data_IF_240642811775
#
_entry.id   IF_240642811775
#
_cell.length_a   1.000
_cell.length_b   1.000
_cell.length_c   1.000
_cell.angle_alpha   90.00
_cell.angle_beta   90.00
_cell.angle_gamma   90.00
#
_symmetry.space_group_name_H-M   'P 1'
#
loop_
_entity.id
_entity.type
_entity.pdbx_description
1 polymer ?
#
# COMPACT_ATOMS: atom_id res chain seq x y z
N UNK A 1 -46.85 31.03 -37.19
CA UNK A 1 -45.20 29.96 -37.40
C UNK A 1 -44.29 30.84 -36.43
N UNK A 2 -43.75 30.84 -35.25
CA UNK A 2 -43.21 31.25 -34.81
C UNK A 2 -41.56 30.14 -34.13
N UNK A 3 -40.36 30.08 -35.42
CA UNK A 3 -39.17 29.51 -34.96
C UNK A 3 -38.54 29.87 -33.96
N UNK A 4 -38.79 29.54 -32.70
CA UNK A 4 -37.78 29.39 -31.82
C UNK A 4 -36.44 29.07 -31.99
N UNK A 5 -34.91 30.00 -32.23
CA UNK A 5 -33.92 29.70 -32.07
C UNK A 5 -33.46 29.13 -30.94
N UNK A 6 -32.85 27.75 -30.34
CA UNK A 6 -32.41 27.74 -29.18
C UNK A 6 -30.81 27.87 -29.43
N UNK A 7 -29.98 28.27 -28.42
CA UNK A 7 -28.44 28.73 -28.17
C UNK A 7 -28.02 27.56 -28.62
N UNK A 8 -26.79 27.12 -29.52
CA UNK A 8 -26.01 26.12 -29.66
C UNK A 8 -24.97 26.58 -28.67
N UNK A 9 -24.50 25.34 -28.04
CA UNK A 9 -24.24 24.71 -26.96
C UNK A 9 -22.83 24.38 -27.71
N UNK A 10 -21.24 25.25 -27.00
CA UNK A 10 -20.14 24.76 -27.65
C UNK A 10 -19.43 23.46 -26.85
N UNK A 11 -19.30 22.45 -27.68
CA UNK A 11 -18.18 21.89 -27.03
C UNK A 11 -17.20 21.73 -27.19
N UNK A 12 -16.10 22.49 -27.22
CA UNK A 12 -14.68 22.35 -26.99
C UNK A 12 -14.06 23.19 -25.84
N UNK A 13 -14.82 23.04 -24.74
CA UNK A 13 -13.72 23.43 -23.16
C UNK A 13 -13.47 22.38 -22.74
N UNK A 14 -12.53 21.73 -23.09
CA UNK A 14 -11.89 20.71 -22.24
C UNK A 14 -11.48 21.40 -20.87
N UNK A 15 -12.02 20.93 -19.45
CA UNK A 15 -11.80 21.35 -18.39
C UNK A 15 -10.65 20.46 -17.69
N UNK A 16 -9.91 21.17 -17.42
CA UNK A 16 -8.98 21.03 -16.13
C UNK A 16 -7.67 20.60 -16.27
N UNK A 17 -6.48 21.65 -16.64
CA UNK A 17 -4.64 21.38 -16.51
C UNK A 17 -4.84 22.48 -15.85
N UNK A 18 -4.86 23.04 -14.83
CA UNK A 18 -4.29 24.73 -14.71
C UNK A 18 -4.39 24.39 -13.22
N UNK A 19 -3.95 23.37 -12.37
CA UNK A 19 -3.40 23.13 -10.63
C UNK A 19 -2.35 23.50 -10.31
N UNK A 20 -1.38 23.74 -11.03
CA UNK A 20 0.47 23.53 -10.35
C UNK A 20 1.27 24.37 -10.85
N UNK A 21 0.47 25.69 -11.93
CA UNK A 21 1.40 26.56 -11.65
C UNK A 21 1.09 27.89 -11.07
N UNK A 22 1.72 28.30 -10.32
CA UNK A 22 1.21 29.84 -9.50
C UNK A 22 1.67 30.23 -7.69
N UNK A 23 2.89 30.29 -7.40
CA UNK A 23 3.09 30.60 -6.58
C UNK A 23 4.62 31.03 -7.08
N UNK A 24 5.26 31.87 -7.51
CA UNK A 24 6.59 32.91 -7.58
C UNK A 24 6.07 33.97 -7.66
N UNK A 25 6.87 34.52 -6.43
CA UNK A 25 6.21 35.75 -6.06
C UNK A 25 6.59 37.52 -7.36
N UNK A 26 5.80 38.02 -7.42
CA UNK A 26 5.76 38.93 -7.63
C UNK A 26 6.07 40.33 -6.75
N UNK A 27 7.11 40.94 -6.17
CA UNK A 27 7.66 41.92 -5.76
C UNK A 27 7.14 42.86 -6.14
N UNK A 28 5.93 43.76 -6.19
CA UNK A 28 5.88 44.98 -6.80
C UNK A 28 6.09 46.08 -5.71
N UNK A 29 7.56 46.58 -6.14
CA UNK A 29 7.68 47.66 -5.39
C UNK A 29 6.54 48.96 -5.52
N UNK A 30 5.87 49.21 -4.20
CA UNK A 30 5.20 50.51 -4.37
C UNK A 30 5.94 51.37 -2.94
N UNK A 31 6.86 52.34 -3.56
CA UNK A 31 7.46 53.87 -2.81
C UNK A 31 5.83 54.08 -2.51
N UNK A 32 6.05 54.42 -1.21
CA UNK A 32 4.96 54.88 -0.08
C UNK A 32 5.93 55.70 1.14
N UNK A 33 6.32 56.55 0.64
CA UNK A 33 7.31 57.75 2.01
C UNK A 33 6.06 58.18 2.97
N UNK A 34 6.21 58.17 4.53
CA UNK A 34 5.72 58.51 5.14
C UNK A 34 6.83 58.44 6.75
N UNK A 35 7.61 59.38 7.14
CA UNK A 35 7.87 59.46 8.36
C UNK A 35 7.13 59.51 9.40
N UNK A 36 7.68 59.02 10.79
CA UNK A 36 7.37 59.61 11.92
C UNK A 36 7.81 58.29 12.89
N UNK A 37 8.48 58.71 14.11
CA UNK A 37 8.76 59.25 14.89
C UNK A 37 8.87 57.61 15.97
N UNK A 38 10.14 57.95 17.19
CA UNK A 38 10.31 57.07 18.49
C UNK A 38 9.29 57.32 19.20
N UNK A 39 9.12 55.91 20.04
CA UNK A 39 9.25 55.94 21.33
C UNK A 39 9.82 54.54 21.70
N UNK A 40 10.75 54.49 22.92
CA UNK A 40 11.12 53.65 23.90
C UNK A 40 10.11 53.58 24.63
N UNK A 41 10.14 52.16 24.83
CA UNK A 41 9.49 51.69 26.54
C UNK A 41 9.33 50.27 26.47
N UNK A 42 10.57 49.94 27.91
CA UNK A 42 10.89 48.95 28.37
C UNK A 42 9.65 47.70 28.77
N UNK A 43 10.16 46.87 28.79
CA UNK A 43 9.48 45.84 29.52
C UNK A 43 10.04 44.63 29.10
N UNK A 44 10.29 43.93 30.73
CA UNK A 44 11.04 43.19 31.28
C UNK A 44 10.14 41.98 31.11
N UNK A 45 10.95 40.99 30.43
CA UNK A 45 10.37 39.50 29.96
C UNK A 45 10.78 38.48 31.24
N UNK A 46 10.25 38.15 32.12
CA UNK A 46 10.89 37.04 32.94
C UNK A 46 10.20 36.13 32.92
N UNK A 47 11.47 34.94 32.14
CA UNK A 47 11.18 33.79 31.95
C UNK A 47 10.93 33.32 33.07
N UNK A 48 8.96 32.20 33.34
CA UNK A 48 8.74 31.05 34.02
C UNK A 48 9.69 29.81 33.84
N UNK A 49 10.79 29.27 35.04
CA UNK A 49 11.34 28.57 35.01
C UNK A 49 10.60 27.18 35.61
N UNK A 50 10.28 26.68 34.23
CA UNK A 50 9.55 24.99 34.74
C UNK A 50 10.08 24.03 35.40
N UNK A 51 9.58 23.62 36.63
CA UNK A 51 10.44 22.67 37.42
C UNK A 51 9.88 21.69 36.32
N UNK A 52 10.83 20.83 36.10
CA UNK A 52 10.80 19.72 35.76
C UNK A 52 11.07 18.63 36.92
N UNK A 53 9.60 18.12 37.54
CA UNK A 53 9.38 16.71 38.29
C UNK A 53 9.91 16.00 38.03
N UNK A 54 10.82 15.12 38.13
CA UNK A 54 10.69 13.78 37.14
C UNK A 54 10.89 13.07 38.36
N UNK A 55 9.68 11.98 38.41
CA UNK A 55 9.43 10.95 39.28
C UNK A 55 8.62 10.11 38.69
N UNK A 56 9.51 9.11 38.33
CA UNK A 56 9.27 7.17 37.94
C UNK A 56 7.94 6.60 38.00
N UNK A 57 7.55 6.23 37.08
CA UNK A 57 6.96 5.08 36.76
C UNK A 57 7.09 4.43 35.28
N UNK A 58 8.53 3.69 35.10
CA UNK A 58 8.29 3.62 33.70
C UNK A 58 8.06 2.19 33.82
N UNK A 59 6.48 1.84 33.19
CA UNK A 59 5.50 0.98 32.41
C UNK A 59 6.78 0.62 31.22
N UNK A 60 7.26 -0.49 30.98
CA UNK A 60 8.21 -0.80 29.90
C UNK A 60 7.58 -1.29 28.81
N UNK A 61 6.29 -0.70 28.57
CA UNK A 61 5.85 -0.48 27.22
C UNK A 61 6.93 -1.10 25.67
N UNK A 62 7.20 -1.98 25.60
CA UNK A 62 7.55 -2.31 23.93
C UNK A 62 7.27 -1.45 23.39
N UNK A 63 8.64 -0.66 23.13
CA UNK A 63 8.35 0.31 21.98
C UNK A 63 7.83 -0.27 20.43
N UNK A 64 6.84 -0.52 20.36
CA UNK A 64 6.15 -0.82 19.06
C UNK A 64 6.52 0.43 18.07
N UNK A 65 7.89 0.33 16.94
CA UNK A 65 8.17 1.39 16.07
C UNK A 65 7.12 1.78 15.41
N UNK A 66 6.49 3.22 15.50
CA UNK A 66 5.41 3.47 14.88
C UNK A 66 6.07 3.00 13.10
N UNK A 67 5.77 2.75 12.77
CA UNK A 67 5.89 2.09 11.27
C UNK A 67 5.51 3.04 10.53
N UNK A 68 6.22 4.28 9.84
CA UNK A 68 5.78 5.17 8.93
C UNK A 68 4.56 4.48 7.63
N UNK A 69 3.28 4.45 7.79
CA UNK A 69 2.41 3.98 6.51
C UNK A 69 2.15 4.68 5.48
N UNK A 70 2.82 4.63 4.42
CA UNK A 70 2.74 5.31 3.16
C UNK A 70 1.34 5.83 2.82
N UNK A 71 1.02 6.70 2.50
CA UNK A 71 -0.48 7.26 1.70
C UNK A 71 -1.20 6.00 1.07
N UNK A 72 -2.52 5.38 1.07
CA UNK A 72 -2.71 4.47 -0.25
C UNK A 72 -2.72 5.46 -1.66
N UNK A 73 -2.18 4.99 -2.45
CA UNK A 73 -1.84 5.47 -3.71
C UNK A 73 -2.76 4.90 -5.05
N UNK A 74 -4.16 5.98 -4.87
CA UNK A 74 -4.89 6.28 -5.27
C UNK A 74 -4.66 5.95 -7.03
N UNK A 75 -5.22 5.46 -8.41
CA UNK A 75 -4.86 5.20 -9.60
C UNK A 75 -6.10 6.47 -9.96
N UNK A 76 -5.36 7.10 -11.30
CA UNK A 76 -6.48 8.61 -11.71
C UNK A 76 -7.86 7.58 -12.25
N UNK A 77 -8.15 6.37 -12.31
CA UNK A 77 -9.26 5.72 -12.43
C UNK A 77 -9.83 5.67 -11.08
N UNK A 78 -9.59 5.04 -10.23
CA UNK A 78 -10.11 5.08 -8.75
C UNK A 78 -10.41 6.35 -7.79
N UNK A 79 -9.61 7.24 -8.64
CA UNK A 79 -10.08 8.38 -7.83
C UNK A 79 -10.83 9.05 -8.46
N UNK A 80 -11.24 9.42 -9.90
CA UNK A 80 -12.21 9.74 -10.75
C UNK A 80 -13.77 8.92 -10.58
N UNK A 81 -13.47 7.68 -9.77
CA UNK A 81 -14.42 6.67 -9.43
C UNK A 81 -15.24 7.24 -8.65
N UNK A 82 -14.51 7.61 -7.01
CA UNK A 82 -14.74 8.05 -6.17
C UNK A 82 -15.56 9.38 -6.32
N UNK A 83 -14.87 10.00 -6.93
CA UNK A 83 -15.19 11.42 -7.02
C UNK A 83 -16.86 11.84 -8.15
N UNK A 84 -17.04 10.60 -8.84
CA UNK A 84 -17.90 10.77 -9.32
C UNK A 84 -19.52 10.00 -8.72
N UNK A 85 -18.89 9.05 -7.22
CA UNK A 85 -19.61 8.19 -6.86
C UNK A 85 -20.07 9.64 -5.84
N UNK A 86 -19.32 10.60 -5.07
CA UNK A 86 -19.25 11.08 -4.48
C UNK A 86 -20.41 12.31 -4.72
N UNK A 87 -20.20 13.24 -6.00
CA UNK A 87 -21.08 13.69 -6.82
C UNK A 87 -22.59 13.08 -6.91
N UNK A 88 -22.62 12.02 -7.03
CA UNK A 88 -23.92 11.40 -7.48
C UNK A 88 -24.43 11.04 -6.22
N UNK A 89 -24.03 11.22 -5.35
CA UNK A 89 -24.58 10.94 -3.85
C UNK A 89 -25.27 12.65 -3.30
N UNK A 90 -24.95 13.75 -4.00
CA UNK A 90 -25.26 14.92 -3.90
C UNK A 90 -24.38 15.94 -3.08
N UNK A 91 -23.06 15.48 -3.22
CA UNK A 91 -22.28 15.92 -2.10
C UNK A 91 -21.35 17.02 -3.47
N UNK A 92 -21.46 18.05 -3.69
CA UNK A 92 -21.58 18.65 -4.81
C UNK A 92 -19.86 19.50 -4.85
N UNK A 93 -19.70 19.81 -3.75
CA UNK A 93 -18.17 20.58 -3.62
C UNK A 93 -17.46 20.01 -3.84
N UNK A 94 -16.79 20.16 -5.28
CA UNK A 94 -14.99 19.73 -5.50
C UNK A 94 -14.15 19.29 -4.31
N UNK A 95 -14.02 21.25 -4.24
CA UNK A 95 -12.91 20.85 -3.11
C UNK A 95 -13.06 20.39 -1.73
N UNK A 96 -14.43 19.57 -1.45
CA UNK A 96 -14.36 18.87 -0.11
C UNK A 96 -14.38 17.65 -0.74
N UNK A 97 -15.24 17.12 -1.58
CA UNK A 97 -14.38 16.09 -2.21
C UNK A 97 -13.04 15.51 -1.99
N UNK A 98 -12.72 16.14 -2.72
CA UNK A 98 -10.88 16.31 -3.21
C UNK A 98 -10.46 16.00 -1.80
N UNK A 99 -10.56 16.72 -0.79
CA UNK A 99 -9.77 16.90 0.59
C UNK A 99 -10.78 15.31 1.55
N UNK A 100 -12.09 15.35 1.31
CA UNK A 100 -12.61 13.64 1.90
C UNK A 100 -11.59 12.36 1.58
N UNK A 101 -11.06 12.05 -0.03
CA UNK A 101 -10.78 11.21 -0.81
C UNK A 101 -9.43 11.36 -0.22
N UNK A 102 -8.53 12.42 -0.40
CA UNK A 102 -7.33 12.63 0.21
C UNK A 102 -7.15 12.25 2.17
N UNK A 103 -7.80 12.69 2.43
CA UNK A 103 -7.91 12.08 4.06
C UNK A 103 -7.90 10.41 4.40
N UNK A 104 -9.18 9.97 3.83
CA UNK A 104 -8.94 8.51 3.80
C UNK A 104 -7.78 7.71 2.97
N UNK A 105 -7.24 8.43 2.45
CA UNK A 105 -5.34 7.60 1.73
C UNK A 105 -4.90 6.97 2.80
N UNK A 106 -4.67 7.60 3.89
CA UNK A 106 -4.15 7.07 5.32
C UNK A 106 -4.78 5.75 6.46
N UNK A 107 -5.90 6.29 6.05
CA UNK A 107 -6.24 4.76 6.72
C UNK A 107 -6.90 3.72 5.77
N UNK A 108 -7.27 4.17 4.40
CA UNK A 108 -7.54 2.88 3.87
C UNK A 108 -5.69 1.92 3.60
N UNK A 109 -4.58 2.77 3.75
CA UNK A 109 -3.14 2.11 3.61
C UNK A 109 -3.13 1.05 4.94
N UNK A 110 -4.15 1.79 6.41
CA UNK A 110 -3.80 0.98 7.55
C UNK A 110 -5.20 -0.31 7.26
N UNK A 111 -5.74 -0.34 6.62
CA UNK A 111 -6.79 -1.48 6.54
C UNK A 111 -6.27 -2.59 5.46
N UNK A 112 -5.23 -1.96 4.18
CA UNK A 112 -4.85 -2.93 3.25
C UNK A 112 -3.70 -3.57 4.23
N UNK A 113 -2.98 -3.14 4.50
CA UNK A 113 -1.74 -3.54 5.48
C UNK A 113 -1.92 -4.86 6.91
N UNK A 114 -3.13 -5.24 6.56
CA UNK A 114 -3.76 -6.28 7.49
C UNK A 114 -3.89 -7.75 6.44
N UNK A 115 -4.23 -6.98 5.81
CA UNK A 115 -4.42 -8.42 4.22
C UNK A 115 -3.24 -8.78 3.95
N UNK A 116 -2.68 -10.28 4.80
CA UNK A 116 -1.66 -10.62 4.15
C UNK A 116 -1.65 -10.60 2.78
N UNK A 117 -0.46 -10.47 2.19
CA UNK A 117 -0.05 -10.35 0.80
C UNK A 117 -0.39 -11.90 0.56
N UNK A 118 -1.36 -12.41 -0.40
CA UNK A 118 -1.08 -13.50 -1.54
C UNK A 118 -0.09 -14.27 -1.54
N UNK A 119 0.39 -15.28 -0.80
CA UNK A 119 1.56 -15.69 -0.72
C UNK A 119 1.67 -16.38 -2.51
N UNK A 120 2.54 -16.03 -2.89
CA UNK A 120 3.06 -15.88 -4.52
C UNK A 120 2.85 -17.69 -4.53
N UNK A 121 2.64 -17.60 -5.58
CA UNK A 121 2.05 -19.40 -5.65
C UNK A 121 3.76 -20.22 -6.28
N UNK A 122 4.10 -21.13 -5.96
CA UNK A 122 5.59 -21.38 -6.37
C UNK A 122 5.41 -21.63 -8.06
N UNK A 123 5.88 -20.61 -8.67
CA UNK A 123 6.37 -20.44 -10.02
C UNK A 123 6.84 -21.78 -10.73
N UNK A 124 4.94 -21.92 -11.43
CA UNK A 124 5.20 -23.73 -12.46
C UNK A 124 6.37 -23.45 -13.30
N UNK A 125 7.36 -23.88 -13.79
CA UNK A 125 8.51 -23.64 -14.97
C UNK A 125 7.68 -24.14 -16.27
N UNK A 126 6.95 -23.21 -16.90
CA UNK A 126 6.82 -22.62 -18.27
C UNK A 126 7.70 -23.91 -19.34
N UNK A 127 7.52 -24.80 -19.82
CA UNK A 127 8.08 -25.74 -20.46
C UNK A 127 7.92 -24.66 -21.90
N UNK A 128 8.85 -24.81 -22.33
CA UNK A 128 9.34 -24.32 -23.21
C UNK A 128 9.28 -25.72 -24.27
N UNK A 129 8.35 -25.06 -25.32
CA UNK A 129 7.75 -25.84 -26.68
C UNK A 129 8.81 -26.03 -27.68
N UNK A 130 9.40 -26.87 -27.86
CA UNK A 130 10.65 -26.81 -28.81
C UNK A 130 10.10 -26.54 -30.40
N UNK A 131 10.34 -25.90 -30.89
CA UNK A 131 9.92 -25.77 -32.50
C UNK A 131 10.22 -26.67 -33.49
N UNK A 132 9.60 -27.69 -34.03
CA UNK A 132 10.63 -29.09 -34.88
C UNK A 132 11.22 -28.40 -35.76
N UNK A 133 12.59 -29.59 -36.06
CA UNK A 133 13.13 -29.82 -37.20
C UNK A 133 13.02 -30.94 -37.59
N UNK A 134 12.85 -31.17 -38.77
CA UNK A 134 13.02 -32.98 -39.12
C UNK A 134 14.03 -33.65 -39.38
N UNK A 135 14.28 -34.42 -39.21
CA UNK A 135 15.08 -36.17 -39.64
C UNK A 135 16.59 -35.75 -39.77
N UNK A 136 17.53 -36.53 -39.36
CA UNK A 136 18.15 -38.11 -40.05
C UNK A 136 18.69 -39.06 -38.88
N UNK A 137 18.38 -40.03 -38.93
CA UNK A 137 19.21 -41.35 -38.41
C UNK A 137 19.86 -41.86 -36.95
N UNK A 138 19.69 -42.75 -36.71
CA UNK A 138 20.25 -43.98 -35.95
C UNK A 138 21.42 -43.53 -35.22
N UNK A 139 21.98 -44.37 -33.63
CA UNK A 139 22.32 -45.04 -33.25
C UNK A 139 22.85 -44.78 -31.88
N UNK A 140 22.63 -45.83 -31.03
CA UNK A 140 22.74 -46.71 -29.54
C UNK A 140 22.53 -45.22 -28.71
N UNK A 141 22.02 -46.28 -27.62
CA UNK A 141 21.71 -46.05 -26.10
C UNK A 141 22.50 -46.09 -25.26
N UNK A 142 23.39 -44.73 -24.81
CA UNK A 142 23.75 -44.72 -23.35
C UNK A 142 22.64 -44.24 -22.66
N UNK A 143 22.90 -44.48 -21.63
CA UNK A 143 22.05 -44.20 -20.10
C UNK A 143 22.93 -43.22 -19.53
N UNK A 144 23.20 -41.97 -19.86
CA UNK A 144 23.74 -40.70 -18.49
C UNK A 144 23.08 -40.72 -17.68
N UNK A 145 22.99 -40.66 -16.40
CA UNK A 145 22.18 -40.24 -15.43
C UNK A 145 22.00 -38.51 -15.66
N UNK A 146 20.75 -38.13 -15.85
CA UNK A 146 20.78 -36.85 -15.86
C UNK A 146 21.00 -35.97 -15.19
N UNK A 147 21.92 -35.66 -14.83
CA UNK A 147 22.48 -34.15 -13.56
C UNK A 147 21.19 -33.36 -13.87
N UNK A 148 20.44 -33.36 -12.46
CA UNK A 148 19.90 -32.32 -12.64
C UNK A 148 20.21 -30.61 -13.16
N UNK A 149 19.89 -29.90 -13.98
CA UNK A 149 20.40 -28.53 -13.98
C UNK A 149 20.54 -28.29 -12.12
N UNK A 150 21.43 -27.63 -12.40
CA UNK A 150 21.71 -26.93 -10.80
C UNK A 150 20.96 -25.50 -10.99
N UNK A 151 20.06 -25.28 -10.61
CA UNK A 151 19.27 -24.01 -10.79
C UNK A 151 20.06 -23.27 -9.88
N UNK A 152 21.01 -22.67 -11.07
CA UNK A 152 22.20 -21.40 -10.16
C UNK A 152 21.10 -19.93 -9.81
N UNK A 153 20.91 -20.33 -8.30
CA UNK A 153 19.89 -19.71 -7.67
C UNK A 153 19.74 -18.12 -8.41
N UNK A 154 18.39 -17.83 -8.83
CA UNK A 154 18.57 -16.81 -9.56
C UNK A 154 18.71 -15.57 -8.38
N UNK A 155 18.39 -15.66 -7.11
CA UNK A 155 18.86 -14.69 -6.25
C UNK A 155 20.39 -13.93 -6.49
N UNK A 156 21.46 -14.99 -6.61
CA UNK A 156 22.37 -14.48 -6.78
C UNK A 156 23.43 -13.66 -7.63
N UNK A 157 22.78 -14.12 -8.87
CA UNK A 157 22.53 -13.19 -10.39
C UNK A 157 21.98 -11.46 -9.80
N UNK A 158 20.77 -11.49 -9.26
CA UNK A 158 19.95 -10.70 -8.83
C UNK A 158 21.10 -9.65 -8.15
N UNK A 159 21.72 -10.20 -6.97
CA UNK A 159 23.05 -9.46 -5.96
C UNK A 159 23.90 -9.23 -6.54
N UNK A 160 24.47 -10.40 -7.30
CA UNK A 160 25.74 -9.36 -8.40
C UNK A 160 25.29 -8.47 -9.21
N UNK A 161 24.27 -8.34 -9.84
CA UNK A 161 23.52 -7.47 -11.00
C UNK A 161 23.40 -6.16 -10.42
N UNK A 162 22.77 -6.18 -9.13
CA UNK A 162 22.69 -4.77 -8.44
C UNK A 162 23.45 -4.24 -8.13
N UNK A 163 24.60 -4.92 -7.58
CA UNK A 163 25.53 -4.36 -7.10
C UNK A 163 26.67 -3.85 -7.75
N UNK A 164 26.62 -4.76 -9.10
CA UNK A 164 27.79 -3.95 -10.18
C UNK A 164 26.19 -2.83 -11.00
N UNK A 165 25.40 -2.62 -11.44
CA UNK A 165 24.48 -1.59 -11.35
C UNK A 165 24.92 -0.49 -10.49
N UNK A 166 25.04 -0.48 -8.87
CA UNK A 166 25.32 0.47 -8.30
C UNK A 166 26.69 0.99 -8.27
N UNK A 167 27.32 -0.06 -8.35
CA UNK A 167 28.75 0.84 -8.43
C UNK A 167 28.73 1.31 -9.82
N UNK A 168 28.09 1.33 -10.95
CA UNK A 168 28.37 1.68 -12.40
C UNK A 168 27.78 2.85 -12.29
N UNK A 169 26.93 3.13 -11.30
CA UNK A 169 25.86 4.69 -11.76
C UNK A 169 26.85 5.58 -10.76
N UNK A 170 27.41 4.75 -9.18
CA UNK A 170 28.24 5.50 -8.40
C UNK A 170 30.05 5.99 -9.06
N UNK A 171 30.36 5.57 -10.60
CA UNK A 171 31.07 5.57 -10.95
C UNK A 171 31.19 6.93 -11.79
N UNK A 172 30.09 7.20 -12.40
CA UNK A 172 30.02 8.12 -13.41
C UNK A 172 29.96 9.52 -13.05
N UNK A 173 30.70 9.99 -13.42
CA UNK A 173 31.43 11.44 -13.58
C UNK A 173 29.89 12.55 -13.59
N UNK A 174 30.14 13.62 -13.37
CA UNK A 174 29.33 14.97 -13.73
C UNK A 174 29.01 15.19 -14.81
N UNK A 175 29.55 15.04 -15.95
CA UNK A 175 29.35 14.89 -17.66
C UNK A 175 28.34 13.82 -17.87
N UNK A 176 29.42 12.64 -17.55
CA UNK A 176 27.90 11.32 -18.00
C UNK A 176 26.70 11.36 -17.12
N UNK A 177 26.47 11.95 -15.74
CA UNK A 177 25.20 11.86 -15.09
C UNK A 177 24.69 12.84 -15.92
N UNK A 178 24.87 13.89 -16.41
CA UNK A 178 23.78 14.91 -16.89
C UNK A 178 23.87 14.17 -18.41
N UNK A 179 24.17 14.12 -19.02
CA UNK A 179 24.24 13.24 -20.47
C UNK A 179 22.70 11.89 -20.11
N UNK A 180 23.00 11.06 -18.98
CA UNK A 180 21.86 9.88 -18.62
C UNK A 180 20.54 10.82 -17.98
N UNK A 181 20.94 11.89 -17.86
CA UNK A 181 19.98 13.28 -17.28
C UNK A 181 18.94 12.94 -18.14
N UNK A 182 19.48 13.72 -19.37
CA UNK A 182 19.23 14.14 -20.70
C UNK A 182 18.39 13.09 -21.53
N UNK A 183 18.96 12.09 -21.14
CA UNK A 183 17.97 11.31 -21.98
C UNK A 183 16.86 9.98 -21.34
N UNK A 184 17.05 10.24 -20.08
CA UNK A 184 15.91 10.15 -19.04
C UNK A 184 15.08 11.13 -19.11
N UNK A 185 14.88 12.10 -18.88
CA UNK A 185 13.98 13.37 -19.12
C UNK A 185 13.43 13.03 -20.47
N UNK A 186 14.06 12.90 -21.49
CA UNK A 186 13.51 12.63 -22.95
C UNK A 186 12.16 11.51 -23.07
N UNK A 187 12.38 10.01 -22.30
CA UNK A 187 11.57 9.60 -21.64
C UNK A 187 10.63 9.65 -21.18
N UNK A 188 10.77 10.50 -20.01
CA UNK A 188 10.25 10.84 -18.38
C UNK A 188 8.72 11.55 -18.71
N UNK A 189 7.80 10.83 -19.18
CA UNK A 189 6.04 11.87 -19.29
C UNK A 189 5.96 12.57 -18.23
N UNK A 190 6.64 12.07 -16.62
CA UNK A 190 5.97 13.24 -15.52
C UNK A 190 7.31 14.57 -15.60
N UNK A 191 8.53 14.52 -16.49
CA UNK A 191 9.28 15.88 -16.41
C UNK A 191 9.67 15.97 -14.62
N UNK A 192 10.24 14.59 -14.50
CA UNK A 192 11.01 14.61 -12.82
C UNK A 192 12.23 15.01 -12.79
N UNK A 193 12.47 15.99 -11.57
CA UNK A 193 13.98 16.13 -11.64
C UNK A 193 14.83 15.21 -11.61
N UNK A 194 15.72 14.71 -12.71
CA UNK A 194 17.10 14.57 -12.46
C UNK A 194 18.32 14.58 -11.96
N UNK A 195 18.31 15.10 -10.55
CA UNK A 195 19.57 15.89 -9.91
C UNK A 195 19.81 15.23 -9.30
N UNK A 196 21.48 15.28 -8.68
CA UNK A 196 22.11 14.63 -7.52
C UNK A 196 21.67 14.04 -6.88
N UNK A 197 20.59 14.51 -6.00
CA UNK A 197 20.04 13.79 -5.11
C UNK A 197 19.02 11.90 -5.32
N UNK A 198 18.30 12.47 -6.83
CA UNK A 198 17.84 11.69 -7.45
C UNK A 198 18.88 10.05 -7.82
N UNK A 199 20.12 10.69 -8.18
CA UNK A 199 20.84 9.46 -8.41
C UNK A 199 20.82 8.75 -7.12
N UNK A 200 21.33 9.69 -5.61
CA UNK A 200 21.81 9.03 -4.74
C UNK A 200 21.02 7.93 -4.12
N UNK A 201 19.89 8.30 -4.63
CA UNK A 201 18.69 7.86 -4.27
C UNK A 201 18.68 6.51 -4.73
N UNK A 202 18.69 6.55 -5.81
CA UNK A 202 18.75 5.46 -6.73
C UNK A 202 19.34 3.98 -6.20
N UNK A 203 20.17 4.71 -6.51
CA UNK A 203 21.70 3.91 -5.93
C UNK A 203 21.59 3.65 -4.53
N UNK A 204 21.01 4.30 -4.06
CA UNK A 204 20.38 3.88 -2.39
C UNK A 204 19.53 2.45 -2.32
N UNK A 205 18.41 3.20 -3.38
CA UNK A 205 17.73 1.65 -3.48
C UNK A 205 18.22 0.47 -3.89
N UNK A 206 18.92 0.54 -4.93
CA UNK A 206 19.69 -0.36 -5.88
C UNK A 206 20.42 -1.18 -5.08
N UNK A 207 21.21 -0.57 -4.12
CA UNK A 207 21.46 -1.07 -2.40
C UNK A 207 20.71 -1.77 -2.01
N UNK A 208 19.91 -1.22 -1.42
CA UNK A 208 18.82 -2.32 -0.81
C UNK A 208 18.06 -3.34 -0.91
N UNK A 209 18.07 -3.42 -2.75
CA UNK A 209 17.41 -4.25 -3.40
C UNK A 209 18.43 -5.81 -3.08
N UNK A 210 19.77 -5.19 -3.46
CA UNK A 210 20.68 -6.68 -3.52
C UNK A 210 21.17 -7.05 -2.17
N UNK A 211 21.02 -6.01 -0.70
CA UNK A 211 20.93 -6.64 0.69
C UNK A 211 20.00 -7.42 0.68
N UNK A 212 18.42 -6.97 0.17
CA UNK A 212 17.05 -7.79 0.63
C UNK A 212 18.08 -9.39 -0.23
N UNK A 213 18.46 -9.32 -1.46
CA UNK A 213 18.01 -10.51 -2.09
C UNK A 213 19.40 -11.84 -1.26
N UNK A 214 20.59 -10.80 -0.90
CA UNK A 214 21.88 -11.32 -0.17
C UNK A 214 20.81 -12.03 1.17
N UNK A 215 20.13 -11.63 2.07
CA UNK A 215 19.50 -12.26 3.07
C UNK A 215 18.47 -13.02 2.50
N UNK A 216 17.83 -12.86 2.04
CA UNK A 216 16.93 -14.27 1.35
C UNK A 216 17.25 -15.08 1.12
N UNK A 217 18.90 -15.11 0.20
CA UNK A 217 19.58 -16.18 -0.18
C UNK A 217 20.27 -16.72 1.05
N UNK A 218 20.67 -16.12 2.18
CA UNK A 218 21.12 -16.78 3.61
C UNK A 218 20.09 -17.74 3.83
N UNK A 219 18.50 -16.64 4.01
CA UNK A 219 17.63 -17.44 5.09
C UNK A 219 17.60 -18.97 4.27
N UNK A 220 17.73 -18.80 2.59
CA UNK A 220 17.13 -19.81 1.70
C UNK A 220 18.54 -21.38 2.41
N UNK A 221 19.59 -20.98 2.10
CA UNK A 221 20.80 -21.81 2.42
C UNK A 221 20.41 -22.70 3.96
N UNK A 222 20.11 -24.09 3.21
CA UNK A 222 19.85 -25.24 3.69
C UNK A 222 20.55 -25.58 4.89
N UNK A 223 19.51 -25.66 6.01
CA UNK A 223 20.44 -26.17 7.12
C UNK A 223 20.95 -27.58 6.87
N UNK A 224 21.68 -28.07 6.10
CA UNK A 224 22.07 -29.04 6.07
C UNK A 224 23.33 -28.99 6.80
N UNK A 225 23.02 -30.41 7.50
CA UNK A 225 24.39 -30.47 8.85
C UNK A 225 24.36 -29.93 10.41
N UNK A 226 23.32 -30.52 10.99
CA UNK A 226 22.93 -30.60 12.27
C UNK A 226 22.62 -31.82 12.11
N UNK A 227 22.66 -33.05 11.18
CA UNK A 227 22.45 -34.37 11.84
C UNK A 227 24.08 -35.10 11.93
N UNK A 228 24.11 -34.76 13.21
CA UNK A 228 25.58 -35.59 13.78
C UNK A 228 26.32 -35.99 14.69
N UNK A 229 25.01 -35.40 15.99
CA UNK A 229 25.24 -35.78 17.35
C UNK A 229 24.87 -37.20 17.79
N UNK A 230 26.07 -37.90 18.30
CA UNK A 230 25.22 -39.15 18.93
C UNK A 230 24.42 -39.01 20.34
N UNK A 231 22.93 -39.38 20.03
CA UNK A 231 22.18 -39.06 21.48
C UNK A 231 22.52 -40.44 22.08
N UNK A 232 22.89 -40.34 23.57
CA UNK A 232 23.45 -40.77 24.62
C UNK A 232 21.74 -41.84 25.21
N UNK A 233 21.58 -42.77 24.75
CA UNK A 233 20.45 -43.36 25.16
C UNK A 233 20.14 -42.98 26.72
N UNK A 234 18.59 -43.31 26.25
CA UNK A 234 17.81 -43.46 27.69
C UNK A 234 16.56 -44.39 27.67
N UNK A 235 16.62 -45.13 28.68
CA UNK A 235 16.08 -46.38 28.77
C UNK A 235 14.58 -46.41 28.69
N UNK A 236 13.76 -47.07 28.50
CA UNK A 236 12.21 -47.36 28.52
C UNK A 236 11.67 -47.94 29.93
N UNK A 237 10.70 -46.93 30.38
CA UNK A 237 9.41 -47.89 31.05
C UNK A 237 8.10 -46.93 30.53
N UNK A 238 7.58 -47.70 30.27
CA UNK A 238 6.09 -48.84 30.39
C UNK A 238 5.09 -48.15 31.07
N UNK A 239 3.80 -47.90 30.08
CA UNK A 239 2.58 -48.55 30.76
C UNK A 239 1.60 -47.50 31.49
N UNK A 240 0.56 -47.30 31.59
CA UNK A 240 -0.52 -47.92 31.07
C UNK A 240 -1.51 -46.83 30.18
N UNK A 241 -3.07 -47.64 30.13
CA UNK A 241 -4.35 -47.44 30.09
C UNK A 241 -4.98 -45.98 29.57
N UNK A 242 -5.68 -45.64 28.21
CA UNK A 242 -7.36 -45.46 28.64
C UNK A 242 -7.98 -45.77 26.93
N UNK A 243 -8.41 -47.18 27.38
CA UNK A 243 -9.86 -47.10 27.09
C UNK A 243 -10.78 -46.84 25.58
N UNK A 244 -11.33 -47.58 25.12
CA UNK A 244 -11.84 -47.79 23.89
C UNK A 244 -13.49 -46.73 23.94
N UNK A 245 -13.83 -45.88 23.00
CA UNK A 245 -15.21 -45.52 22.79
C UNK A 245 -15.40 -45.70 21.74
N UNK A 246 -16.66 -46.49 21.13
CA UNK A 246 -17.45 -46.55 19.98
C UNK A 246 -17.72 -45.55 18.91
N UNK A 247 -17.71 -46.04 18.16
CA UNK A 247 -18.17 -45.27 16.90
C UNK A 247 -19.99 -45.48 16.44
N UNK A 248 -20.72 -44.87 16.45
CA UNK A 248 -22.07 -45.05 16.36
C UNK A 248 -22.83 -44.86 15.10
N UNK A 249 -23.10 -45.20 14.01
CA UNK A 249 -23.11 -45.18 12.66
C UNK A 249 -24.25 -43.84 12.58
N UNK A 250 -24.29 -43.06 11.88
CA UNK A 250 -25.69 -41.85 11.63
C UNK A 250 -25.65 -41.94 9.74
N UNK A 251 -26.36 -42.86 9.40
CA UNK A 251 -27.30 -43.12 7.94
C UNK A 251 -26.80 -42.09 7.03
N UNK A 252 -25.93 -42.39 5.79
CA UNK A 252 -26.11 -41.12 4.55
C UNK A 252 -27.28 -41.05 4.08
N UNK A 253 -28.07 -39.35 3.84
CA UNK A 253 -28.46 -38.82 3.13
C UNK A 253 -28.16 -38.36 2.28
N UNK A 254 -28.37 -38.59 1.05
CA UNK A 254 -27.73 -38.49 -0.09
C UNK A 254 -29.18 -36.59 -0.77
N UNK A 255 -28.13 -35.28 -0.95
CA UNK A 255 -28.77 -34.60 -1.76
C UNK A 255 -27.60 -33.64 -1.94
N UNK A 256 -28.00 -33.39 -3.12
CA UNK A 256 -27.35 -32.58 -4.41
C UNK A 256 -26.08 -31.67 -3.72
N UNK A 257 -25.38 -31.57 -5.26
CA UNK A 257 -24.53 -30.37 -5.56
C UNK A 257 -25.19 -29.63 -5.44
N UNK A 258 -24.78 -28.38 -4.53
CA UNK A 258 -24.71 -26.90 -4.92
C UNK A 258 -23.80 -26.39 -4.81
N UNK A 259 -23.16 -25.09 -5.81
CA UNK A 259 -21.82 -24.53 -5.27
C UNK A 259 -21.81 -23.75 -4.02
N UNK A 260 -21.53 -24.57 -2.82
CA UNK A 260 -21.35 -24.06 -1.51
C UNK A 260 -20.55 -22.84 -0.85
N UNK A 261 -20.35 -21.56 -1.28
CA UNK A 261 -20.02 -20.87 -1.04
C UNK A 261 -20.11 -20.73 1.13
N UNK A 262 -18.92 -21.00 1.34
CA UNK A 262 -19.04 -21.27 2.97
C UNK A 262 -19.22 -19.72 3.64
N UNK A 263 -21.08 -19.39 3.50
CA UNK A 263 -21.09 -18.22 4.49
C UNK A 263 -20.30 -18.45 5.87
N UNK A 264 -19.04 -18.13 5.85
CA UNK A 264 -18.78 -17.92 7.36
C UNK A 264 -19.73 -16.88 8.07
N UNK A 265 -19.92 -17.20 9.24
CA UNK A 265 -20.72 -16.35 10.18
C UNK A 265 -20.09 -14.54 10.44
N UNK A 266 -21.03 -14.03 10.44
CA UNK A 266 -20.25 -12.74 10.63
C UNK A 266 -19.28 -12.76 11.64
N UNK A 267 -18.14 -12.42 11.33
CA UNK A 267 -17.39 -12.58 12.60
C UNK A 267 -17.79 -10.96 12.83
N UNK A 268 -17.55 -11.06 14.86
CA UNK A 268 -17.34 -9.74 15.25
C UNK A 268 -16.30 -8.65 13.95
N UNK A 269 -17.02 -7.28 13.55
CA UNK A 269 -16.00 -6.23 13.31
C UNK A 269 -15.27 -5.93 13.84
N UNK A 270 -13.75 -6.04 12.71
CA UNK A 270 -12.61 -5.65 13.82
C UNK A 270 -12.39 -4.25 14.60
N UNK A 271 -11.77 -3.60 15.21
CA UNK A 271 -11.68 -2.88 15.96
C UNK A 271 -11.21 -1.80 14.86
N UNK A 272 -10.21 -1.94 14.09
CA UNK A 272 -9.75 -1.12 13.33
C UNK A 272 -10.67 -0.36 11.94
N UNK A 273 -11.73 -1.40 11.69
CA UNK A 273 -12.79 -1.21 10.96
C UNK A 273 -13.48 -0.03 11.33
N UNK A 274 -14.20 -0.22 12.77
CA UNK A 274 -14.97 0.71 13.39
C UNK A 274 -13.98 2.30 13.55
N UNK A 275 -12.68 1.88 13.53
CA UNK A 275 -11.64 3.10 13.54
C UNK A 275 -11.96 3.86 12.65
N UNK A 276 -11.48 3.23 11.48
CA UNK A 276 -11.77 3.52 10.11
C UNK A 276 -13.20 4.40 9.70
N UNK A 277 -14.11 3.76 10.37
CA UNK A 277 -15.41 4.30 10.16
C UNK A 277 -15.84 5.15 10.58
N UNK A 278 -15.33 5.61 11.89
CA UNK A 278 -15.47 6.48 12.76
C UNK A 278 -14.79 8.00 12.35
N UNK A 279 -13.22 7.49 12.05
CA UNK A 279 -12.66 8.46 11.41
C UNK A 279 -13.01 9.38 10.26
N UNK A 280 -13.58 8.17 9.51
CA UNK A 280 -14.23 8.54 7.51
C UNK A 280 -15.67 9.16 8.11
N UNK A 281 -16.26 9.04 8.97
CA UNK A 281 -17.40 9.62 9.47
C UNK A 281 -16.92 11.48 10.20
N UNK A 282 -16.29 11.49 10.88
CA UNK A 282 -15.54 12.82 11.41
C UNK A 282 -15.59 13.62 10.10
N UNK A 283 -14.47 13.37 9.03
CA UNK A 283 -14.10 13.55 7.81
C UNK A 283 -15.67 13.90 7.06
N UNK A 284 -16.27 13.34 7.07
CA UNK A 284 -17.24 13.64 5.99
C UNK A 284 -18.42 14.39 6.73
N UNK A 285 -18.57 14.62 8.03
CA UNK A 285 -19.34 15.75 8.57
C UNK A 285 -18.74 17.14 8.60
N UNK A 286 -17.28 17.27 8.30
CA UNK A 286 -16.66 18.06 8.39
C UNK A 286 -16.65 18.62 6.83
N UNK A 287 -16.35 17.86 5.96
CA UNK A 287 -16.21 18.25 4.35
C UNK A 287 -18.07 18.57 4.00
N UNK A 288 -18.84 18.56 4.49
CA UNK A 288 -20.27 18.34 3.68
C UNK A 288 -21.33 18.64 4.66
N UNK A 289 -20.75 19.16 5.50
CA UNK A 289 -22.00 20.03 6.95
C UNK A 289 -23.14 18.93 6.68
N UNK A 290 -22.86 17.55 6.78
CA UNK A 290 -23.73 16.27 6.83
C UNK A 290 -23.41 15.44 7.82
N UNK A 291 -24.00 15.24 8.42
CA UNK A 291 -23.85 14.30 10.05
C UNK A 291 -24.37 13.06 9.06
N UNK A 292 -23.03 12.04 9.60
CA UNK A 292 -22.86 10.45 8.94
C UNK A 292 -24.49 9.72 9.50
N UNK A 293 -24.82 8.93 8.79
CA UNK A 293 -25.87 8.18 9.10
C UNK A 293 -25.96 6.89 9.09
N UNK A 294 -26.25 5.71 9.84
CA UNK A 294 -26.26 4.37 10.04
C UNK A 294 -26.94 3.79 8.65
N UNK A 295 -27.42 4.24 8.05
CA UNK A 295 -28.76 3.38 7.51
C UNK A 295 -28.53 3.57 6.19
N UNK A 296 -28.02 2.05 5.77
CA UNK A 296 -27.42 2.04 4.21
C UNK A 296 -28.15 2.48 2.56
N UNK A 297 -28.67 3.26 2.79
CA UNK A 297 -29.36 4.42 1.38
C UNK A 297 -28.92 5.25 2.05
N UNK A 298 -28.67 5.91 2.50
CA UNK A 298 -28.00 7.18 2.68
C UNK A 298 -26.46 7.89 2.85
N UNK A 299 -26.34 8.95 1.84
CA UNK A 299 -24.67 9.63 1.33
C UNK A 299 -23.72 8.82 2.16
N UNK A 300 -23.63 8.86 3.63
CA UNK A 300 -22.39 8.16 4.12
C UNK A 300 -22.10 6.59 3.90
N UNK A 301 -22.88 5.53 3.83
CA UNK A 301 -22.97 4.69 3.43
C UNK A 301 -22.81 4.09 1.76
N UNK A 302 -23.29 5.11 1.13
CA UNK A 302 -23.10 4.40 -0.61
C UNK A 302 -21.29 5.31 -0.67
N UNK A 303 -21.00 6.39 0.04
CA UNK A 303 -19.94 6.46 -0.79
C UNK A 303 -18.15 5.88 0.28
N UNK A 304 -18.71 5.15 1.20
CA UNK A 304 -18.22 4.17 1.53
C UNK A 304 -17.97 2.58 0.86
N UNK A 305 -19.00 2.76 0.31
CA UNK A 305 -19.30 1.53 -0.58
C UNK A 305 -18.57 1.69 -1.59
N UNK A 306 -18.82 2.91 -2.56
CA UNK A 306 -17.81 3.18 -3.47
C UNK A 306 -16.33 3.35 -3.20
N UNK A 307 -15.84 3.98 -2.28
CA UNK A 307 -14.46 4.00 -2.10
C UNK A 307 -14.03 2.10 -1.92
N UNK A 308 -14.85 1.54 -1.20
CA UNK A 308 -14.36 -0.19 -0.94
C UNK A 308 -14.24 -0.47 -2.51
N UNK A 309 -15.34 -0.63 -3.22
CA UNK A 309 -15.77 -0.55 -4.80
C UNK A 309 -14.43 -0.33 -5.68
N UNK A 310 -14.13 0.91 -5.47
CA UNK A 310 -13.14 1.47 -6.05
C UNK A 310 -11.77 0.82 -5.91
N UNK A 311 -11.33 0.80 -4.46
CA UNK A 311 -10.27 0.39 -4.26
C UNK A 311 -9.97 -0.94 -3.71
N UNK A 312 -10.87 -1.77 -4.11
CA UNK A 312 -10.67 -3.07 -3.20
C UNK A 312 -11.30 -3.62 -2.29
N UNK A 313 -10.73 -2.24 -1.68
CA UNK A 313 -10.19 -2.65 0.20
C UNK A 313 -11.31 -3.19 0.79
N UNK A 314 -11.67 -3.83 1.44
CA UNK A 314 -12.63 -4.42 1.99
C UNK A 314 -13.52 -3.31 3.60
N UNK A 315 -14.57 -2.58 3.23
CA UNK A 315 -14.83 -1.51 4.42
C UNK A 315 -15.72 -2.35 4.76
N UNK A 316 -16.60 -2.54 6.02
CA UNK A 316 -18.13 -3.11 6.31
C UNK A 316 -18.79 -1.77 6.19
N UNK A 317 -19.99 -1.93 5.07
CA UNK A 317 -21.16 -1.22 5.37
C UNK A 317 -22.34 -1.44 5.88
N UNK A 318 -22.23 -2.64 6.36
CA UNK A 318 -23.59 -3.75 7.04
C UNK A 318 -23.98 -2.23 7.59
N UNK A 319 -25.47 -2.18 8.07
CA UNK A 319 -26.06 -1.17 8.97
C UNK A 319 -25.69 -1.35 10.26
N UNK A 320 -25.32 -2.44 10.79
CA UNK A 320 -25.15 -2.86 12.44
C UNK A 320 -24.07 -2.54 12.15
N UNK A 321 -22.49 -2.27 11.61
CA UNK A 321 -21.20 -2.43 11.83
C UNK A 321 -21.37 -0.76 11.69
N UNK A 322 -22.02 -0.35 10.89
CA UNK A 322 -22.42 1.39 10.91
C UNK A 322 -22.67 2.08 12.25
N UNK A 323 -23.75 1.53 13.05
CA UNK A 323 -24.27 1.61 14.21
C UNK A 323 -23.49 2.09 15.14
N UNK A 324 -22.73 0.41 15.26
CA UNK A 324 -21.85 0.48 16.54
C UNK A 324 -20.67 1.45 16.19
N UNK A 325 -20.10 1.43 15.44
CA UNK A 325 -19.44 2.67 15.22
C UNK A 325 -19.51 4.21 15.35
N UNK A 326 -21.05 4.41 14.55
CA UNK A 326 -21.33 5.99 14.60
C UNK A 326 -22.11 6.08 16.40
N UNK A 327 -21.98 5.20 17.38
CA UNK A 327 -22.52 5.42 18.48
C UNK A 327 -21.74 6.35 19.37
N UNK A 328 -20.59 6.23 19.11
CA UNK A 328 -19.34 6.86 19.79
C UNK A 328 -18.81 8.01 19.33
N UNK A 329 -19.51 8.80 18.49
CA UNK A 329 -19.50 10.16 17.86
C UNK A 329 -20.29 10.91 18.36
#
# INVERSE_FOLDING_TARGET
MIRKHGPTFDQNEQPGRRWLQGYAGSAENKAGNKTGNETEADSASTSPRLQVGNTGLHTSHAATSKRFVEPYQYSDQQYAAIEAALAANGLEDGTARAVFIGALAYDLAVLQSRIPAPAEPPASPESSVVKAIPDADMDAQTSVPAARPQQIEPWMNLVETASHLAAGLTALDDAERSELCTELRQSDPFDRACDAIYFNAVINEIQRIAQAADNHASKQAPKQLEQGAPEPSRPSERSVKAKPLTPTAVKSGRINASAGGTFSHPSAPEPADLAFIRHAAGIFAQCFDQPPSAKTTEPFARVLRAVAKATGVAIPTQARVLKLALKEL
#
